data_IF_037791341444
#
_entry.id   IF_037791341444
#
_cell.length_a   1.000
_cell.length_b   1.000
_cell.length_c   1.000
_cell.angle_alpha   90.00
_cell.angle_beta   90.00
_cell.angle_gamma   90.00
#
_symmetry.space_group_name_H-M   'P 1'
#
loop_
_entity.id
_entity.type
_entity.pdbx_description
1 polymer ?
#
# COMPACT_ATOMS: atom_id res chain seq x y z
N UNK A 1 -7.00 -3.68 24.07
CA UNK A 1 -6.58 -2.97 23.30
C UNK A 1 -7.20 -3.74 21.78
N UNK A 2 -7.84 -3.34 20.72
CA UNK A 2 -8.30 -3.82 19.64
C UNK A 2 -6.49 -3.94 19.09
N UNK A 3 -6.31 -5.05 18.59
CA UNK A 3 -5.82 -5.72 17.70
C UNK A 3 -5.22 -4.82 16.48
N UNK A 4 -4.62 -4.25 15.88
CA UNK A 4 -3.94 -3.77 14.99
C UNK A 4 -4.27 -4.21 13.92
N UNK A 5 -4.70 -4.16 12.45
CA UNK A 5 -5.65 -4.72 11.43
C UNK A 5 -4.57 -4.23 10.39
N UNK A 6 -3.96 -5.26 9.11
CA UNK A 6 -2.94 -5.15 8.49
C UNK A 6 -3.60 -5.95 6.80
N UNK A 7 -3.84 -4.77 5.77
CA UNK A 7 -4.45 -5.27 4.72
C UNK A 7 -2.84 -5.82 3.82
N UNK A 8 -3.28 -7.26 3.47
CA UNK A 8 -2.48 -7.91 2.39
C UNK A 8 -2.99 -7.42 0.90
N UNK A 9 -2.21 -7.09 0.01
CA UNK A 9 -2.57 -6.22 -1.40
C UNK A 9 -1.65 -6.92 -2.17
N UNK A 10 -1.96 -8.14 -2.27
CA UNK A 10 -1.87 -9.53 -3.45
C UNK A 10 -1.40 -9.45 -4.48
N UNK A 11 -0.61 -9.46 -5.49
CA UNK A 11 -0.69 -10.10 -6.75
C UNK A 11 -0.41 -12.04 -7.53
N UNK A 12 -1.48 -12.24 -8.01
CA UNK A 12 -1.39 -13.50 -8.83
C UNK A 12 -0.83 -13.88 -9.51
N UNK A 13 0.02 -13.00 -10.70
CA UNK A 13 0.55 -13.39 -11.37
C UNK A 13 2.15 -13.12 -11.51
N UNK A 14 2.54 -12.37 -9.85
CA UNK A 14 3.96 -12.48 -9.51
C UNK A 14 4.37 -12.83 -8.69
N UNK A 15 3.65 -13.17 -7.46
CA UNK A 15 4.02 -14.15 -6.47
C UNK A 15 4.30 -15.13 -6.46
N UNK A 16 5.19 -15.75 -6.15
CA UNK A 16 5.45 -17.42 -5.88
C UNK A 16 4.04 -17.80 -5.03
N UNK A 17 3.77 -18.78 -5.69
CA UNK A 17 2.96 -19.56 -5.26
C UNK A 17 2.50 -19.49 -3.50
N UNK A 18 3.73 -19.92 -3.13
CA UNK A 18 3.42 -19.81 -1.37
C UNK A 18 3.62 -18.69 -0.68
N UNK A 19 3.78 -17.50 -1.38
CA UNK A 19 3.99 -16.08 -0.85
C UNK A 19 3.06 -15.66 0.08
N UNK A 20 1.56 -15.68 -0.56
CA UNK A 20 0.38 -14.66 0.02
C UNK A 20 0.14 -16.13 1.89
N UNK A 21 0.53 -17.16 1.64
CA UNK A 21 0.34 -17.98 3.02
C UNK A 21 1.37 -17.50 3.98
N UNK A 22 2.59 -17.40 3.34
CA UNK A 22 3.44 -17.24 4.35
C UNK A 22 3.56 -15.68 4.62
N UNK A 23 2.99 -14.71 4.32
CA UNK A 23 2.65 -13.57 4.86
C UNK A 23 1.75 -13.46 5.56
N UNK A 24 0.60 -14.26 5.39
CA UNK A 24 -0.60 -14.59 6.47
C UNK A 24 -0.35 -14.89 7.75
N UNK A 25 0.80 -15.80 7.62
CA UNK A 25 1.59 -16.43 9.11
C UNK A 25 2.10 -15.40 9.83
N UNK A 26 3.08 -14.91 9.05
CA UNK A 26 4.23 -13.84 9.33
C UNK A 26 3.44 -12.49 9.95
N UNK A 27 2.18 -12.22 9.34
CA UNK A 27 1.39 -11.12 10.18
C UNK A 27 0.43 -11.73 11.36
N UNK A 28 0.40 -12.76 11.41
CA UNK A 28 -1.12 -12.96 12.09
C UNK A 28 0.65 -13.53 13.64
N UNK A 29 1.58 -13.96 13.68
CA UNK A 29 2.54 -14.75 14.34
C UNK A 29 3.31 -12.66 14.77
N UNK A 30 3.22 -12.03 14.49
CA UNK A 30 3.30 -10.53 15.18
C UNK A 30 2.16 -9.88 15.71
N UNK A 31 1.50 -10.95 15.56
CA UNK A 31 -0.08 -10.12 16.83
C UNK A 31 -0.85 -9.28 15.97
N UNK A 32 -0.56 -9.08 14.61
CA UNK A 32 -1.84 -8.47 13.98
C UNK A 32 -2.94 -9.48 13.00
N UNK A 33 -4.31 -8.65 13.00
CA UNK A 33 -5.15 -9.14 12.42
C UNK A 33 -4.80 -8.85 11.02
N UNK A 34 -5.08 -10.39 10.24
CA UNK A 34 -4.66 -10.63 8.52
C UNK A 34 -6.29 -10.07 7.74
N UNK A 35 -5.78 -9.35 6.92
CA UNK A 35 -7.03 -8.59 6.05
C UNK A 35 -6.72 -9.18 4.73
N UNK A 36 -7.18 -9.15 3.69
CA UNK A 36 -7.12 -9.09 2.13
C UNK A 36 -7.49 -8.92 0.90
N UNK A 37 -6.78 -8.32 0.07
CA UNK A 37 -7.30 -7.64 -1.60
C UNK A 37 -6.61 -8.50 -2.46
N UNK A 38 -6.83 -8.73 -3.47
CA UNK A 38 -6.20 -8.84 -4.62
C UNK A 38 -6.12 -8.21 -5.48
N UNK A 39 -6.75 -6.66 -4.89
CA UNK A 39 -7.12 -5.52 -6.09
C UNK A 39 -7.40 -5.70 -7.49
N UNK A 40 -8.51 -6.88 -7.37
CA UNK A 40 -9.14 -7.55 -9.24
C UNK A 40 -10.80 -6.76 -8.81
N UNK A 41 -10.91 -5.89 -9.42
CA UNK A 41 -12.53 -5.07 -9.89
C UNK A 41 -13.04 -6.43 -10.70
N UNK A 42 -14.30 -6.34 -9.88
CA UNK A 42 -15.68 -7.13 -10.71
C UNK A 42 -16.90 -7.17 -10.12
N UNK A 43 -18.06 -7.87 -10.94
CA UNK A 43 -19.41 -7.47 -10.79
C UNK A 43 -19.79 -7.61 -8.79
N UNK A 44 -18.87 -7.90 -8.34
CA UNK A 44 -19.00 -8.42 -6.74
C UNK A 44 -18.43 -7.96 -6.18
N UNK A 45 -17.60 -7.73 -6.47
CA UNK A 45 -16.18 -6.43 -5.86
C UNK A 45 -15.91 -5.41 -6.42
N UNK A 46 -16.84 -4.22 -6.85
CA UNK A 46 -16.37 -3.02 -7.12
C UNK A 46 -15.08 -2.38 -6.69
N UNK A 47 -15.00 -1.56 -7.52
CA UNK A 47 -13.70 -0.28 -6.67
C UNK A 47 -13.98 0.16 -5.46
N UNK A 48 -14.77 0.47 -5.27
CA UNK A 48 -15.33 1.44 -3.84
C UNK A 48 -15.60 0.54 -2.81
N UNK A 49 -15.38 -0.84 -2.91
CA UNK A 49 -15.62 -1.99 -1.74
C UNK A 49 -13.77 -1.81 -1.35
N UNK A 50 -13.07 -2.51 -2.30
CA UNK A 50 -11.43 -2.48 -2.82
C UNK A 50 -10.85 -1.29 -2.03
N UNK A 51 -11.03 -0.10 -2.33
CA UNK A 51 -10.82 0.98 -1.82
C UNK A 51 -10.55 1.53 -0.32
N UNK A 52 -11.91 1.19 0.27
CA UNK A 52 -12.76 1.02 1.19
C UNK A 52 -12.07 0.57 2.20
N UNK A 53 -11.17 -0.94 1.82
CA UNK A 53 -10.42 -1.88 2.35
C UNK A 53 -8.87 -1.16 3.15
N UNK A 54 -8.19 -0.35 2.96
CA UNK A 54 -7.18 0.91 2.85
C UNK A 54 -7.36 1.54 3.91
N UNK A 55 -8.20 2.59 4.43
CA UNK A 55 -8.40 3.39 5.27
C UNK A 55 -9.01 2.59 6.73
N UNK A 56 -9.73 1.18 6.55
CA UNK A 56 -9.85 0.58 7.16
C UNK A 56 -8.69 -0.57 8.34
N UNK A 57 -8.14 -0.40 7.64
CA UNK A 57 -6.70 -1.02 8.47
C UNK A 57 -5.79 -0.37 8.52
N UNK A 58 -5.14 -0.36 9.69
CA UNK A 58 -3.85 0.46 10.29
C UNK A 58 -2.83 0.49 9.49
N UNK A 59 -2.13 -0.36 8.70
CA UNK A 59 -0.73 -0.58 7.89
C UNK A 59 -1.41 -1.85 6.36
N UNK A 60 -0.62 -1.21 5.61
CA UNK A 60 -0.54 -2.58 4.59
C UNK A 60 0.56 -3.35 4.40
N UNK A 61 0.80 -4.61 3.63
CA UNK A 61 1.11 -5.32 3.20
C UNK A 61 1.42 -5.34 1.73
N UNK A 62 2.36 -5.27 0.67
CA UNK A 62 1.69 -5.28 -0.59
C UNK A 62 3.33 -5.79 -1.16
N UNK A 63 2.86 -6.71 -2.32
CA UNK A 63 3.99 -6.96 -3.56
C UNK A 63 3.71 -6.46 -4.87
N UNK A 64 2.91 -4.97 -5.17
CA UNK A 64 2.76 -4.57 -5.88
C UNK A 64 2.62 -2.55 -5.77
N UNK A 65 2.71 -2.09 -6.97
CA UNK A 65 2.92 -0.72 -7.21
C UNK A 65 1.39 0.09 -6.34
N UNK A 66 0.36 -0.73 -7.13
CA UNK A 66 -0.92 -0.06 -6.55
C UNK A 66 -1.39 -0.13 -5.20
N UNK A 67 -1.01 -1.14 -4.46
CA UNK A 67 -1.11 -0.91 -3.01
C UNK A 67 -0.41 -0.21 -2.48
N UNK A 68 0.92 0.27 -3.02
CA UNK A 68 1.71 1.20 -2.57
C UNK A 68 1.24 3.24 -2.76
N UNK A 69 0.80 3.00 -4.13
CA UNK A 69 0.00 4.13 -4.21
C UNK A 69 -1.20 4.50 -3.41
N UNK A 70 -2.46 3.63 -2.97
CA UNK A 70 -3.30 3.10 -2.49
C UNK A 70 -3.26 3.72 -1.55
N UNK A 71 -2.27 2.77 -0.59
CA UNK A 71 -2.18 2.81 0.57
C UNK A 71 -1.44 4.55 0.94
N UNK A 72 -0.16 5.04 0.60
CA UNK A 72 0.15 6.18 0.49
C UNK A 72 -1.10 7.43 0.52
N UNK A 73 -2.11 6.89 -0.53
CA UNK A 73 -3.38 8.12 -0.92
C UNK A 73 -3.96 8.25 0.18
N UNK A 74 -3.89 7.16 0.98
CA UNK A 74 -4.84 7.29 2.17
C UNK A 74 -3.69 7.21 3.38
N UNK A 75 -3.17 7.91 3.58
CA UNK A 75 -1.63 8.20 4.53
C UNK A 75 -1.47 6.90 5.37
N UNK A 76 -1.92 5.32 4.87
CA UNK A 76 -1.86 4.29 5.52
C UNK A 76 0.12 4.09 5.09
N UNK A 77 0.76 3.32 6.52
CA UNK A 77 2.01 2.82 6.17
C UNK A 77 1.96 1.93 5.29
N UNK A 78 2.85 1.52 4.98
CA UNK A 78 3.11 0.25 4.10
C UNK A 78 4.18 -0.56 4.21
N UNK A 79 4.37 -1.85 4.05
CA UNK A 79 5.58 -2.72 3.47
C UNK A 79 5.16 -2.67 2.48
N UNK A 80 6.13 -3.02 1.59
CA UNK A 80 6.46 -3.38 0.38
C UNK A 80 7.36 -4.20 0.16
N UNK A 81 6.96 -5.65 -0.19
CA UNK A 81 8.06 -6.82 -0.68
C UNK A 81 7.98 -6.47 -2.13
N UNK A 82 9.23 -6.25 -2.48
CA UNK A 82 9.66 -5.67 -3.80
C UNK A 82 9.77 -6.85 -4.45
N UNK A 83 9.34 -7.00 -5.52
CA UNK A 83 9.68 -8.01 -6.65
C UNK A 83 10.24 -6.94 -7.98
N UNK A 84 9.81 -5.75 -8.23
CA UNK A 84 9.88 -4.97 -9.29
C UNK A 84 10.51 -3.68 -8.91
N UNK A 85 12.03 -3.34 -9.95
CA UNK A 85 11.86 -1.80 -10.02
C UNK A 85 11.09 -0.32 -9.57
N UNK A 86 9.96 -0.73 -10.16
CA UNK A 86 8.67 0.44 -9.99
C UNK A 86 8.08 0.37 -8.47
N UNK A 87 7.85 -0.24 -7.53
CA UNK A 87 7.59 -0.19 -6.71
C UNK A 87 8.98 0.51 -5.57
N UNK A 88 10.62 -0.59 -6.05
CA UNK A 88 11.36 0.36 -5.39
C UNK A 88 11.20 1.91 -5.43
N UNK A 89 11.34 1.95 -6.71
CA UNK A 89 11.37 3.89 -7.18
C UNK A 89 10.54 4.70 -6.33
N UNK A 90 8.69 4.17 -6.37
CA UNK A 90 7.74 4.77 -6.06
C UNK A 90 7.83 4.63 -4.42
N UNK A 91 8.25 3.98 -3.57
CA UNK A 91 8.76 4.21 -1.98
C UNK A 91 9.90 5.01 -1.67
N UNK A 92 11.17 5.14 -2.78
CA UNK A 92 12.16 5.97 -2.91
C UNK A 92 12.03 7.27 -3.15
N UNK A 93 10.93 7.38 -3.74
CA UNK A 93 10.56 8.58 -4.18
C UNK A 93 9.71 9.46 -3.69
N UNK A 94 8.42 8.72 -2.66
CA UNK A 94 7.36 9.07 -2.21
C UNK A 94 7.51 8.85 -0.22
N UNK A 95 8.40 8.10 -0.17
CA UNK A 95 8.26 7.40 1.29
C UNK A 95 7.06 7.27 1.68
N UNK A 96 6.50 6.92 2.59
CA UNK A 96 4.98 6.75 3.60
C UNK A 96 5.35 5.15 3.44
N UNK A 97 6.18 4.26 3.45
CA UNK A 97 6.65 3.02 3.60
C UNK A 97 7.95 2.21 3.38
N UNK A 98 8.00 1.37 3.89
CA UNK A 98 9.51 0.18 3.84
C UNK A 98 9.78 -0.36 3.04
N UNK A 99 11.02 -0.57 2.02
CA UNK A 99 11.20 -1.41 1.29
C UNK A 99 11.63 -2.66 1.85
N UNK A 100 10.75 -4.40 1.55
CA UNK A 100 11.64 -5.08 1.85
C UNK A 100 12.25 -6.02 0.02
N UNK A 101 13.04 -6.85 0.85
CA UNK A 101 13.18 -7.77 -0.38
C UNK A 101 13.32 -8.97 -0.44
N UNK A 102 13.06 -9.66 0.72
CA UNK A 102 13.08 -10.70 1.50
C UNK A 102 11.62 -11.10 2.54
N UNK A 103 11.46 -12.10 3.01
CA UNK A 103 10.32 -12.47 3.92
C UNK A 103 11.19 -12.13 5.40
N UNK A 104 12.18 -12.33 5.49
CA UNK A 104 13.08 -12.25 6.63
C UNK A 104 13.49 -10.38 7.22
N UNK A 105 13.52 -9.61 5.67
CA UNK A 105 13.58 -8.39 5.78
C UNK A 105 11.96 -7.69 6.11
N UNK A 106 10.97 -8.24 5.59
CA UNK A 106 9.35 -7.73 5.87
C UNK A 106 9.18 -8.10 7.53
N UNK A 107 9.62 -9.33 8.36
CA UNK A 107 9.82 -9.61 9.35
C UNK A 107 10.30 -8.67 10.12
N UNK A 108 11.52 -8.06 10.10
CA UNK A 108 12.88 -7.37 10.79
C UNK A 108 11.82 -6.19 10.71
N UNK A 109 11.12 -5.66 9.21
CA UNK A 109 10.25 -4.48 9.83
C UNK A 109 8.73 -4.40 9.90
N UNK A 110 8.43 -5.36 10.40
CA UNK A 110 7.05 -5.65 11.20
C UNK A 110 7.36 -5.26 12.86
N UNK A 111 8.46 -5.71 12.74
CA UNK A 111 9.15 -6.24 14.07
C UNK A 111 9.49 -4.74 14.95
N UNK A 112 9.71 -4.06 14.17
CA UNK A 112 10.40 -2.43 14.39
C UNK A 112 9.31 -1.27 14.26
N UNK A 113 8.59 -1.78 13.61
CA UNK A 113 7.04 -1.28 13.03
C UNK A 113 7.00 0.31 14.18
N UNK A 114 7.58 1.39 13.84
CA UNK A 114 7.38 2.70 13.88
C UNK A 114 6.41 3.48 12.77
N UNK A 115 5.55 4.78 13.25
CA UNK A 115 4.28 4.94 12.07
C UNK A 115 5.63 5.89 11.66
N UNK A 116 5.59 5.84 10.36
CA UNK A 116 6.62 6.32 9.08
C UNK A 116 6.76 7.47 9.64
N UNK A 117 8.07 8.14 9.53
CA UNK A 117 7.82 9.89 9.13
C UNK A 117 7.18 10.09 7.93
N UNK A 118 6.95 11.36 8.17
CA UNK A 118 5.36 12.52 7.86
C UNK A 118 6.36 12.66 5.98
N UNK A 119 5.75 11.59 4.80
CA UNK A 119 6.00 11.92 4.19
C UNK A 119 5.60 13.47 3.41
N UNK A 120 6.47 14.08 1.93
CA UNK A 120 5.92 14.87 1.38
C UNK A 120 4.66 15.52 1.27
N UNK A 121 3.75 14.20 1.64
CA UNK A 121 2.21 14.19 1.06
C UNK A 121 1.67 15.17 0.81
N UNK A 122 1.59 16.53 1.69
CA UNK A 122 1.16 17.65 1.62
C UNK A 122 1.34 18.31 0.53
N UNK A 123 3.11 18.69 0.07
CA UNK A 123 3.84 19.25 -1.34
C UNK A 123 3.46 18.68 -2.30
N UNK A 124 2.88 17.15 -2.41
CA UNK A 124 2.95 16.69 -3.73
C UNK A 124 1.06 16.62 -3.98
N UNK A 125 0.34 16.50 -3.22
CA UNK A 125 -1.22 17.09 -3.02
C UNK A 125 -1.55 18.34 -3.47
N UNK A 126 -0.57 19.33 -3.05
CA UNK A 126 -0.40 20.56 -3.66
C UNK A 126 -0.53 20.68 -5.18
N UNK A 127 0.60 20.32 -5.55
CA UNK A 127 1.12 20.20 -6.76
C UNK A 127 -0.09 19.62 -7.24
N UNK A 128 -0.61 18.25 -7.41
CA UNK A 128 -1.81 17.45 -7.77
C UNK A 128 -2.83 18.25 -8.14
N UNK A 129 -3.34 18.85 -7.03
CA UNK A 129 -4.73 20.13 -7.12
C UNK A 129 -4.41 21.18 -8.07
N UNK A 130 -3.00 21.88 -8.34
CA UNK A 130 -2.83 22.81 -9.10
C UNK A 130 -2.50 22.17 -10.60
N UNK A 131 -2.05 21.19 -10.75
CA UNK A 131 -2.35 20.20 -11.94
C UNK A 131 -3.78 20.14 -12.09
N UNK A 132 -4.92 19.86 -11.60
CA UNK A 132 -6.19 19.73 -11.71
C UNK A 132 -7.14 21.08 -11.83
N UNK A 133 -6.33 22.09 -11.22
CA UNK A 133 -6.59 23.35 -11.72
C UNK A 133 -6.38 23.76 -13.08
N UNK A 134 -5.02 24.01 -13.56
CA UNK A 134 -4.48 24.26 -15.30
C UNK A 134 -5.38 23.20 -16.21
N UNK A 135 -5.48 22.37 -15.64
CA UNK A 135 -6.11 21.04 -16.90
C UNK A 135 -7.93 21.80 -17.02
N UNK A 136 -8.29 22.09 -16.01
CA UNK A 136 -9.60 22.45 -15.59
C UNK A 136 -9.93 23.53 -16.61
N UNK A 137 -9.27 24.61 -16.66
CA UNK A 137 -8.89 25.66 -16.99
C UNK A 137 -8.97 25.63 -18.46
N UNK A 138 -7.79 24.98 -18.19
CA UNK A 138 -7.26 24.49 -20.47
C UNK A 138 -8.71 23.93 -21.34
N UNK A 139 -9.42 23.30 -20.20
CA UNK A 139 -10.18 22.08 -21.35
C UNK A 139 -11.82 23.16 -21.34
N UNK A 140 -12.11 23.81 -19.90
CA UNK A 140 -13.32 24.44 -19.84
C UNK A 140 -13.03 25.66 -21.03
N UNK A 141 -12.32 26.27 -21.48
CA UNK A 141 -11.57 27.38 -21.99
C UNK A 141 -11.51 27.13 -23.87
N UNK A 142 -12.32 25.41 -23.80
CA UNK A 142 -12.10 25.33 -25.39
C UNK A 142 -13.50 25.02 -25.76
#
# INVERSE_FOLDING_TARGET
>A
GELKKILHSHHINLEPGDLTPRIKELVQNNGWRYTFTDNVESEENLLDFILQKYPRNDAVVTTRLHGAIIAYSFRRPYFALSFDPKIDAFVKLYGGGTLASSMEELQEHMESFSAPKVSNYEVELAKVHKFGELARQTLCDR
#
